data_IF_125778797127
#
_entry.id   IF_125778797127
#
_cell.length_a   1.000
_cell.length_b   1.000
_cell.length_c   1.000
_cell.angle_alpha   90.00
_cell.angle_beta   90.00
_cell.angle_gamma   90.00
#
_symmetry.space_group_name_H-M   'P 1'
#
loop_
_entity.id
_entity.type
_entity.pdbx_description
1 polymer ?
#
# COMPACT_ATOMS: atom_id res chain seq x y z
N UNK A 1 1.64 -41.02 17.28
CA UNK A 1 1.46 -40.26 17.99
C UNK A 1 2.71 -38.81 17.61
N UNK A 2 2.17 -37.96 18.03
CA UNK A 2 2.74 -36.78 17.59
C UNK A 2 2.11 -35.97 16.41
N UNK A 3 1.20 -35.05 15.93
CA UNK A 3 0.20 -33.82 16.73
C UNK A 3 -0.06 -32.57 16.07
N UNK A 4 -0.44 -32.08 16.15
CA UNK A 4 -0.95 -30.90 14.87
C UNK A 4 -0.16 -29.69 16.11
N UNK A 5 0.85 -29.29 14.76
CA UNK A 5 1.82 -27.91 14.99
C UNK A 5 2.44 -27.43 15.89
N UNK A 6 4.19 -27.45 15.33
CA UNK A 6 4.75 -26.29 16.15
C UNK A 6 5.08 -25.30 15.16
N UNK A 7 4.59 -24.20 14.52
CA UNK A 7 5.09 -23.14 13.28
C UNK A 7 4.52 -23.09 12.46
N UNK A 8 3.00 -22.66 11.99
CA UNK A 8 2.66 -22.68 10.40
C UNK A 8 2.49 -21.23 10.19
N UNK A 9 1.58 -20.84 9.33
CA UNK A 9 1.27 -19.57 8.94
C UNK A 9 -0.35 -19.35 8.98
N UNK A 10 -0.68 -17.82 9.41
CA UNK A 10 -1.98 -17.78 8.73
C UNK A 10 -1.72 -16.86 7.82
N UNK A 11 -3.16 -16.44 6.86
CA UNK A 11 -3.33 -15.85 5.77
C UNK A 11 -4.21 -14.60 5.98
N UNK A 12 -4.44 -13.99 5.52
CA UNK A 12 -5.59 -12.67 5.33
C UNK A 12 -5.31 -12.19 3.71
N UNK A 13 -6.45 -12.69 2.78
CA UNK A 13 -6.41 -11.52 1.60
C UNK A 13 -7.96 -11.00 1.20
N UNK A 14 -7.78 -10.23 0.26
CA UNK A 14 -8.62 -9.82 -0.88
C UNK A 14 -8.80 -10.50 -2.10
N UNK A 15 -9.63 -10.92 -2.13
CA UNK A 15 -10.13 -12.01 -3.04
C UNK A 15 -10.28 -11.36 -4.23
N UNK A 16 -10.96 -10.04 -4.49
CA UNK A 16 -10.90 -9.37 -5.86
C UNK A 16 -10.93 -8.21 -5.91
N UNK A 17 -10.40 -7.20 -4.93
CA UNK A 17 -10.06 -5.90 -5.48
C UNK A 17 -10.59 -5.29 -6.39
N UNK A 18 -11.44 -4.20 -6.67
CA UNK A 18 -12.24 -3.51 -7.64
C UNK A 18 -13.32 -4.97 -8.23
N UNK A 19 -13.55 -5.35 -7.49
CA UNK A 19 -14.75 -6.72 -7.98
C UNK A 19 -15.86 -5.57 -8.62
N UNK A 20 -16.32 -4.56 -8.18
CA UNK A 20 -17.51 -3.86 -8.45
C UNK A 20 -17.08 -3.02 -10.11
N UNK A 21 -15.76 -3.11 -10.36
CA UNK A 21 -15.74 -2.27 -11.44
C UNK A 21 -15.41 -3.69 -12.67
N UNK A 22 -15.18 -5.06 -12.41
CA UNK A 22 -15.29 -5.53 -13.64
C UNK A 22 -15.92 -5.77 -14.65
N UNK A 23 -16.93 -5.21 -14.71
CA UNK A 23 -17.64 -4.92 -16.22
C UNK A 23 -17.50 -3.68 -16.50
N UNK A 24 -16.37 -3.08 -16.19
CA UNK A 24 -15.92 -1.65 -16.85
C UNK A 24 -14.94 -2.11 -17.40
N UNK A 25 -14.40 -3.47 -17.76
CA UNK A 25 -13.08 -3.86 -18.05
C UNK A 25 -11.75 -2.93 -17.21
N UNK A 26 -11.83 -2.76 -16.19
CA UNK A 26 -10.93 -2.07 -15.79
C UNK A 26 -9.94 -3.18 -14.85
N UNK A 27 -8.91 -2.78 -14.69
CA UNK A 27 -7.60 -3.90 -13.78
C UNK A 27 -8.40 -4.04 -12.61
N UNK A 28 -8.45 -5.29 -12.19
CA UNK A 28 -8.76 -5.67 -10.87
C UNK A 28 -7.81 -6.38 -10.08
N UNK A 29 -7.88 -6.97 -8.65
CA UNK A 29 -6.47 -8.01 -8.31
C UNK A 29 -7.23 -8.79 -7.09
N UNK A 30 -5.95 -9.03 -6.74
CA UNK A 30 -6.33 -9.90 -5.22
C UNK A 30 -5.37 -9.56 -4.62
N UNK A 31 -5.42 -9.59 -3.28
CA UNK A 31 -4.15 -8.83 -2.23
C UNK A 31 -4.28 -10.20 -1.17
N UNK A 32 -3.05 -10.38 -0.55
CA UNK A 32 -2.52 -11.22 0.84
C UNK A 32 -1.61 -10.99 1.66
N UNK A 33 -1.65 -11.23 2.58
CA UNK A 33 -0.50 -10.81 3.45
C UNK A 33 -0.32 -12.01 4.47
N UNK A 34 0.71 -12.70 4.73
CA UNK A 34 1.33 -13.93 5.58
C UNK A 34 1.97 -13.87 6.36
N UNK A 35 1.15 -14.02 7.70
CA UNK A 35 1.97 -13.70 8.84
C UNK A 35 2.16 -15.01 9.81
N UNK A 36 3.35 -15.71 10.35
CA UNK A 36 3.86 -16.62 10.95
C UNK A 36 2.86 -17.34 12.35
N UNK A 37 2.50 -18.53 12.68
CA UNK A 37 1.68 -18.58 13.62
C UNK A 37 0.22 -19.06 13.28
N UNK A 38 -0.70 -18.14 14.13
CA UNK A 38 -2.10 -19.01 14.45
C UNK A 38 -3.23 -17.74 14.45
N UNK A 39 -2.48 -16.42 14.11
CA UNK A 39 -3.06 -14.94 14.55
C UNK A 39 -2.98 -14.22 13.73
N UNK A 40 -4.14 -13.94 12.84
CA UNK A 40 -4.40 -12.24 12.62
C UNK A 40 -5.07 -11.17 13.39
N UNK A 41 -4.87 -10.97 14.78
CA UNK A 41 -5.20 -10.01 15.61
C UNK A 41 -4.31 -10.19 16.83
N UNK A 42 -3.92 -8.71 16.93
CA UNK A 42 -2.87 -8.56 18.17
C UNK A 42 -1.24 -8.62 16.75
N UNK A 43 -1.23 -8.65 16.03
CA UNK A 43 0.03 -8.76 15.24
C UNK A 43 -0.26 -7.34 14.61
N UNK A 44 1.23 -7.02 14.15
CA UNK A 44 1.69 -5.56 13.00
C UNK A 44 1.38 -6.21 11.88
N UNK A 45 1.18 -5.23 10.83
CA UNK A 45 1.65 -5.39 9.09
C UNK A 45 3.06 -5.88 8.97
N UNK A 46 4.28 -5.63 10.43
CA UNK A 46 5.75 -5.59 10.16
C UNK A 46 6.00 -7.17 10.21
N UNK A 47 4.90 -7.57 11.15
CA UNK A 47 4.82 -9.34 11.50
C UNK A 47 4.78 -10.15 10.06
N UNK A 48 4.42 -9.52 9.13
CA UNK A 48 4.36 -10.33 7.85
C UNK A 48 6.11 -10.89 7.68
N UNK A 49 5.21 -12.36 6.94
CA UNK A 49 7.18 -13.04 6.16
C UNK A 49 7.05 -12.71 4.96
N UNK A 50 5.55 -12.32 4.63
CA UNK A 50 5.43 -12.32 2.64
C UNK A 50 4.08 -11.35 2.59
N UNK A 51 4.10 -11.00 1.62
CA UNK A 51 2.82 -10.08 1.03
C UNK A 51 2.97 -9.96 -0.51
N UNK A 52 2.03 -9.82 -1.13
CA UNK A 52 1.45 -10.08 -2.56
C UNK A 52 0.17 -9.39 -3.08
N UNK A 53 0.63 -9.31 -4.19
CA UNK A 53 -0.88 -9.09 -5.07
C UNK A 53 -1.09 -9.75 -6.66
N UNK A 54 -1.99 -10.17 -6.76
CA UNK A 54 -2.00 -10.75 -8.11
C UNK A 54 -2.98 -9.86 -9.13
N UNK A 55 -2.64 -9.27 -9.99
CA UNK A 55 -2.97 -7.97 -10.89
C UNK A 55 -3.93 -8.45 -11.97
N UNK A 56 -5.18 -8.78 -12.21
CA UNK A 56 -5.75 -9.08 -13.63
C UNK A 56 -5.68 -8.01 -14.73
N UNK A 57 -5.03 -7.51 -15.32
CA UNK A 57 -5.16 -6.62 -16.26
C UNK A 57 -4.95 -7.06 -17.97
N UNK A 58 -4.39 -6.78 -18.62
CA UNK A 58 -3.84 -7.15 -19.99
C UNK A 58 -3.13 -8.27 -19.76
N UNK A 59 -2.13 -7.63 -18.92
CA UNK A 59 -1.59 -8.64 -18.14
C UNK A 59 -2.05 -9.21 -17.16
N UNK A 60 -1.41 -10.55 -17.09
CA UNK A 60 -1.57 -11.35 -15.81
C UNK A 60 -0.74 -11.00 -14.61
N UNK A 61 0.08 -10.44 -13.60
CA UNK A 61 1.17 -10.49 -12.91
C UNK A 61 1.16 -10.73 -11.53
N UNK A 62 2.15 -11.34 -10.72
CA UNK A 62 2.22 -11.80 -9.16
C UNK A 62 3.32 -10.64 -8.87
N UNK A 63 3.06 -10.19 -7.63
CA UNK A 63 4.06 -9.16 -7.15
C UNK A 63 4.10 -9.57 -5.80
N UNK A 64 5.43 -9.72 -5.48
CA UNK A 64 5.51 -10.84 -4.20
C UNK A 64 6.28 -9.83 -3.90
N UNK A 65 6.81 -9.59 -2.38
CA UNK A 65 7.63 -8.88 -1.19
C UNK A 65 8.04 -10.17 0.18
N UNK A 66 8.87 -10.72 0.17
CA UNK A 66 9.38 -11.54 1.52
C UNK A 66 10.14 -10.48 2.44
N UNK A 67 9.99 -10.96 3.80
CA UNK A 67 10.78 -10.36 4.64
C UNK A 67 12.43 -9.97 4.19
N UNK A 68 12.81 -10.89 4.07
CA UNK A 68 14.48 -11.44 4.43
C UNK A 68 14.81 -10.76 3.19
N UNK A 69 14.16 -10.74 2.29
CA UNK A 69 14.45 -10.17 0.74
C UNK A 69 14.49 -8.92 0.16
N UNK A 70 15.46 -8.48 0.06
CA UNK A 70 15.36 -6.86 -0.42
C UNK A 70 14.72 -6.44 -1.59
N UNK A 71 13.73 -5.62 -1.71
CA UNK A 71 12.86 -5.54 -2.74
C UNK A 71 11.32 -6.10 -2.53
N UNK A 72 10.92 -5.72 -3.96
CA UNK A 72 9.47 -6.27 -4.57
C UNK A 72 10.07 -6.77 -5.93
N UNK A 73 9.11 -8.08 -6.30
CA UNK A 73 9.86 -8.81 -6.93
C UNK A 73 7.58 -9.17 -8.35
N UNK A 74 8.10 -8.91 -9.10
CA UNK A 74 7.05 -8.80 -10.20
C UNK A 74 7.37 -10.09 -11.20
N UNK A 75 6.39 -11.16 -11.14
CA UNK A 75 6.42 -12.18 -11.94
C UNK A 75 5.32 -12.38 -13.38
N UNK A 76 5.45 -12.35 -14.33
CA UNK A 76 4.46 -12.61 -15.26
C UNK A 76 3.86 -13.88 -15.74
N UNK A 77 2.72 -14.19 -15.63
CA UNK A 77 2.39 -15.42 -15.95
C UNK A 77 2.51 -15.38 -17.61
N UNK A 78 2.63 -17.12 -17.93
CA UNK A 78 3.30 -17.26 -19.27
C UNK A 78 2.11 -18.18 -20.20
N UNK A 79 2.21 -18.33 -21.47
CA UNK A 79 0.60 -19.03 -21.93
C UNK A 79 0.74 -20.33 -21.12
N UNK A 80 2.26 -20.78 -20.88
CA UNK A 80 2.27 -22.33 -20.59
C UNK A 80 2.02 -22.66 -18.91
N UNK A 81 1.36 -21.43 -18.41
CA UNK A 81 1.01 -21.48 -16.58
C UNK A 81 2.28 -21.13 -15.99
N UNK A 82 3.05 -20.64 -16.70
CA UNK A 82 4.79 -20.18 -15.50
C UNK A 82 4.35 -18.91 -15.16
N UNK A 83 4.92 -19.14 -13.96
CA UNK A 83 5.39 -17.43 -13.24
C UNK A 83 7.00 -17.18 -13.77
N UNK A 84 7.25 -16.13 -14.76
CA UNK A 84 8.17 -15.71 -14.87
C UNK A 84 8.90 -14.48 -13.90
N UNK A 85 10.06 -14.44 -13.73
CA UNK A 85 10.50 -13.15 -12.90
C UNK A 85 10.75 -12.07 -14.00
N UNK A 86 10.23 -10.72 -13.99
CA UNK A 86 10.46 -9.72 -14.86
C UNK A 86 11.33 -8.56 -14.14
N UNK A 87 10.90 -7.91 -13.08
CA UNK A 87 11.12 -7.11 -12.41
C UNK A 87 11.83 -7.39 -11.23
N UNK A 88 12.32 -6.42 -10.47
CA UNK A 88 12.54 -5.86 -9.17
C UNK A 88 12.51 -4.71 -9.30
N UNK A 89 12.07 -4.20 -7.74
CA UNK A 89 12.08 -3.00 -7.54
C UNK A 89 12.57 -2.58 -5.85
N UNK A 90 13.74 -1.68 -5.81
CA UNK A 90 14.17 -1.70 -4.59
C UNK A 90 14.44 -0.06 -3.89
N UNK A 91 13.66 0.73 -5.04
CA UNK A 91 13.55 2.47 -4.95
C UNK A 91 12.54 2.92 -5.15
N UNK A 92 11.45 3.39 -4.46
CA UNK A 92 10.50 4.56 -5.03
C UNK A 92 11.22 5.84 -4.83
N UNK A 93 11.40 6.68 -6.10
CA UNK A 93 11.76 8.28 -5.93
C UNK A 93 10.79 9.04 -6.58
N UNK A 94 11.32 9.98 -6.14
CA UNK A 94 10.20 11.57 -6.07
C UNK A 94 9.55 11.69 -7.93
N UNK A 95 8.24 11.55 -8.16
CA UNK A 95 7.58 12.04 -9.23
C UNK A 95 6.12 12.83 -9.20
N UNK A 96 6.20 12.99 -10.29
CA UNK A 96 4.65 14.33 -10.79
C UNK A 96 3.44 12.83 -11.11
N UNK A 97 3.42 12.46 -10.10
CA UNK A 97 1.91 11.35 -10.36
C UNK A 97 1.19 11.07 -8.82
N UNK A 98 0.00 10.80 -9.21
CA UNK A 98 -1.12 11.35 -7.68
C UNK A 98 -2.24 10.13 -8.22
N UNK A 99 -3.04 9.25 -6.90
CA UNK A 99 -3.73 8.91 -6.99
C UNK A 99 -4.65 9.12 -5.99
N UNK A 100 -5.68 9.85 -6.13
CA UNK A 100 -6.53 10.61 -5.15
C UNK A 100 -7.86 9.46 -4.75
N UNK A 101 -7.24 8.59 -3.94
CA UNK A 101 -8.82 7.85 -3.29
C UNK A 101 -9.18 8.67 -2.37
N UNK A 102 -10.58 8.26 -2.31
CA UNK A 102 -12.16 9.34 -1.82
C UNK A 102 -12.02 10.41 -1.58
N UNK A 103 -11.31 11.17 -2.94
CA UNK A 103 -11.69 12.36 -3.30
C UNK A 103 -12.95 13.41 -2.86
N UNK A 104 -14.37 12.69 -2.37
CA UNK A 104 -15.34 13.70 -1.90
C UNK A 104 -14.89 14.20 -0.35
N UNK A 105 -13.95 13.43 0.05
CA UNK A 105 -13.87 13.98 0.96
C UNK A 105 -13.11 15.33 0.79
N UNK A 106 -12.28 15.96 -0.12
CA UNK A 106 -11.98 17.35 -0.28
C UNK A 106 -13.30 18.57 -0.12
N UNK A 107 -14.50 18.08 0.12
CA UNK A 107 -15.73 18.67 0.13
C UNK A 107 -15.56 19.57 1.74
N UNK A 108 -15.21 18.48 2.74
CA UNK A 108 -15.26 18.90 4.13
C UNK A 108 -13.70 18.45 4.86
N UNK A 109 -12.63 18.56 4.28
CA UNK A 109 -11.41 17.98 4.87
C UNK A 109 -11.02 19.25 4.04
N UNK A 110 -10.26 20.63 4.14
CA UNK A 110 -9.61 22.03 3.76
C UNK A 110 -8.57 20.82 3.44
N UNK A 111 -7.54 20.30 4.25
CA UNK A 111 -6.08 19.78 4.12
C UNK A 111 -6.11 18.85 3.17
N UNK A 112 -7.09 17.71 2.90
CA UNK A 112 -7.06 17.14 1.96
C UNK A 112 -7.14 17.97 0.37
N UNK A 113 -8.01 18.66 0.93
CA UNK A 113 -8.33 19.87 -0.63
C UNK A 113 -6.77 20.37 -0.79
N UNK A 114 -6.51 21.07 0.46
CA UNK A 114 -4.91 21.67 -0.36
C UNK A 114 -3.98 20.77 -0.54
N UNK A 115 -3.96 20.03 -0.34
CA UNK A 115 -3.05 18.53 -0.83
C UNK A 115 -3.46 18.43 -2.58
N UNK A 116 -4.41 18.13 -2.59
CA UNK A 116 -4.96 17.70 -4.39
C UNK A 116 -4.59 19.31 -4.74
N UNK A 117 -5.48 20.35 -4.56
CA UNK A 117 -4.51 21.34 -5.38
C UNK A 117 -2.79 21.98 -5.85
N UNK A 118 -2.03 21.32 -4.31
CA UNK A 118 -0.71 21.33 -4.66
C UNK A 118 -0.58 20.10 -5.92
N UNK A 119 -1.34 19.37 -5.99
CA UNK A 119 -0.82 17.72 -6.98
C UNK A 119 -1.58 18.56 -8.26
N UNK A 120 -2.76 19.16 -8.63
CA UNK A 120 -3.06 19.87 -9.66
C UNK A 120 -2.23 21.29 -10.12
N UNK A 121 -2.07 21.95 -9.42
CA UNK A 121 -1.19 23.31 -9.18
C UNK A 121 0.65 22.94 -9.94
N UNK A 122 0.93 21.92 -9.59
CA UNK A 122 2.62 21.29 -10.17
C UNK A 122 2.06 20.86 -11.27
N UNK A 123 1.31 20.35 -11.69
CA UNK A 123 0.68 19.59 -13.09
C UNK A 123 0.93 18.14 -13.33
N UNK A 124 0.81 17.00 -11.24
CA UNK A 124 1.23 16.33 -11.74
C UNK A 124 -0.37 15.10 -12.57
N UNK A 125 0.92 13.91 -13.11
CA UNK A 125 -0.55 13.63 -13.68
C UNK A 125 -1.34 12.55 -12.70
N UNK A 126 -2.69 12.88 -13.07
CA UNK A 126 -3.72 11.70 -12.22
C UNK A 126 -4.03 10.28 -12.81
N UNK A 127 -3.82 9.18 -12.16
CA UNK A 127 -4.17 8.01 -12.41
C UNK A 127 -5.06 7.30 -10.81
N UNK A 128 -5.97 7.35 -11.39
CA UNK A 128 -6.89 6.82 -10.69
C UNK A 128 -7.95 5.68 -11.09
N UNK A 129 -8.12 4.48 -10.32
CA UNK A 129 -9.66 3.43 -11.01
C UNK A 129 -10.19 3.01 -9.86
N UNK A 130 -10.09 3.25 -8.94
CA UNK A 130 -10.80 3.14 -7.24
C UNK A 130 -10.07 1.67 -7.12
N UNK A 131 -9.55 0.90 -7.76
CA UNK A 131 -9.01 -0.27 -7.12
C UNK A 131 -7.67 -0.34 -6.65
N UNK A 132 -7.50 -0.70 -5.31
CA UNK A 132 -6.05 -0.62 -4.91
C UNK A 132 -5.26 -1.58 -5.14
N UNK A 133 -5.60 -2.15 -5.81
CA UNK A 133 -4.16 -3.60 -7.17
C UNK A 133 -3.56 -2.33 -8.21
N UNK A 134 -3.99 -1.70 -8.93
CA UNK A 134 -3.70 -1.40 -9.72
C UNK A 134 -3.26 0.15 -9.42
N UNK A 135 -3.63 0.61 -8.56
CA UNK A 135 -3.47 2.21 -8.02
C UNK A 135 -2.05 2.06 -7.25
N UNK A 136 -2.12 1.21 -6.70
CA UNK A 136 -0.61 0.91 -5.74
C UNK A 136 0.26 0.12 -6.60
N UNK A 137 -0.21 -0.51 -7.33
CA UNK A 137 1.06 -1.59 -8.03
C UNK A 137 2.12 -0.40 -9.12
N UNK A 138 0.68 0.88 -9.83
CA UNK A 138 1.64 1.39 -10.62
C UNK A 138 3.08 2.36 -10.07
N UNK A 139 2.70 2.72 -8.57
CA UNK A 139 4.19 3.17 -8.00
C UNK A 139 4.87 2.34 -7.90
N UNK A 140 4.64 0.61 -7.43
CA UNK A 140 5.77 -0.27 -7.70
C UNK A 140 6.82 0.27 -8.60
N UNK A 141 5.57 0.08 -9.82
CA UNK A 141 6.25 -0.44 -11.34
C UNK A 141 6.97 1.23 -12.15
N UNK A 142 6.42 2.37 -12.08
CA UNK A 142 7.06 3.45 -12.26
C UNK A 142 8.34 4.11 -10.95
N UNK A 143 8.13 3.45 -9.81
CA UNK A 143 9.15 3.40 -8.75
C UNK A 143 8.76 5.27 -8.71
N UNK A 144 7.50 5.68 -8.57
CA UNK A 144 7.18 7.05 -7.82
C UNK A 144 5.74 7.24 -7.64
N UNK A 145 5.57 8.28 -7.39
CA UNK A 145 4.24 8.96 -7.16
C UNK A 145 3.77 8.64 -5.73
N UNK A 146 2.40 9.06 -5.55
CA UNK A 146 1.56 8.85 -4.02
C UNK A 146 0.21 8.32 -4.71
N UNK A 147 -0.17 7.59 -3.39
CA UNK A 147 -2.14 7.07 -3.35
C UNK A 147 -1.99 7.85 -1.89
N UNK A 148 -3.23 8.45 -2.10
CA UNK A 148 -4.00 8.46 -1.06
C UNK A 148 -5.59 8.17 -1.43
N UNK A 149 -5.95 7.86 0.19
CA UNK A 149 -6.80 7.51 0.82
C UNK A 149 -7.30 8.48 2.54
N UNK A 150 -7.93 9.30 2.11
CA UNK A 150 -8.12 10.26 3.45
C UNK A 150 -9.76 10.53 3.63
N UNK A 151 -10.00 10.50 5.03
CA UNK A 151 -10.95 10.27 5.32
C UNK A 151 -11.79 12.19 5.64
N UNK A 152 -13.03 12.53 6.00
CA UNK A 152 -13.93 13.56 6.15
C UNK A 152 -15.14 13.38 7.40
N UNK A 153 -15.30 13.98 7.90
CA UNK A 153 -16.61 13.42 8.74
C UNK A 153 -17.69 13.06 7.94
N UNK A 154 -18.15 13.09 6.70
CA UNK A 154 -18.87 12.97 5.43
C UNK A 154 -18.27 11.62 4.57
N UNK A 155 -17.07 11.54 4.52
CA UNK A 155 -16.53 10.56 3.62
C UNK A 155 -15.69 9.39 4.84
N UNK A 156 -16.38 8.39 4.97
CA UNK A 156 -15.65 7.52 6.35
C UNK A 156 -14.38 6.58 5.58
N UNK A 157 -13.64 5.97 6.41
CA UNK A 157 -13.16 5.09 5.64
C UNK A 157 -13.36 3.90 5.43
N UNK A 158 -13.00 3.20 4.25
CA UNK A 158 -13.30 2.19 3.53
C UNK A 158 -12.39 0.64 3.42
N UNK A 159 -11.08 1.03 3.58
CA UNK A 159 -9.72 0.43 3.37
C UNK A 159 -9.49 -0.38 4.62
N UNK A 160 -9.26 -2.17 4.87
CA UNK A 160 -9.66 -2.72 5.57
C UNK A 160 -7.83 -2.94 6.17
N UNK A 161 -7.69 -2.76 7.23
CA UNK A 161 -6.41 -2.61 7.44
C UNK A 161 -5.27 -3.85 7.36
N UNK A 162 -5.85 -4.75 7.73
CA UNK A 162 -5.42 -6.48 7.70
C UNK A 162 -5.40 -7.03 6.46
N UNK A 163 -6.73 -6.67 5.39
CA UNK A 163 -6.72 -7.80 3.96
C UNK A 163 -6.05 -6.68 3.08
N UNK A 164 -6.00 -5.40 2.95
CA UNK A 164 -5.55 -4.76 1.74
C UNK A 164 -4.64 -3.40 2.21
N UNK A 165 -4.21 -2.84 3.72
CA UNK A 165 -3.71 -1.83 4.15
C UNK A 165 -1.90 -2.37 4.28
N UNK A 166 -2.44 -3.39 5.63
CA UNK A 166 -0.85 -3.97 5.74
C UNK A 166 0.04 -4.57 4.64
N UNK A 167 -0.84 -5.34 3.76
CA UNK A 167 -0.03 -6.01 3.19
C UNK A 167 0.45 -5.13 2.10
N UNK A 168 -0.22 -4.23 1.60
CA UNK A 168 0.29 -3.63 0.29
C UNK A 168 1.30 -2.47 0.81
N UNK A 169 1.03 -2.20 2.06
CA UNK A 169 2.38 -1.17 2.74
C UNK A 169 3.54 -2.16 2.62
N UNK A 170 3.18 -3.19 3.07
CA UNK A 170 4.47 -4.19 2.98
C UNK A 170 5.29 -4.24 1.62
N UNK A 171 4.66 -4.23 0.71
CA UNK A 171 5.17 -4.30 -0.67
C UNK A 171 5.40 -3.16 -1.34
N UNK A 172 5.20 -1.97 -0.55
CA UNK A 172 6.14 -0.36 -0.88
C UNK A 172 6.83 -0.21 -0.30
N UNK A 173 7.04 -0.55 1.15
CA UNK A 173 8.12 -0.44 2.14
C UNK A 173 9.50 -1.24 1.59
N UNK A 174 8.84 -2.67 0.95
CA UNK A 174 9.94 -3.51 0.26
C UNK A 174 10.69 -2.98 -0.90
N UNK A 175 9.90 -1.86 -1.11
CA UNK A 175 9.98 -1.28 -2.48
C UNK A 175 10.98 -0.19 -2.49
N UNK A 176 11.31 0.19 -1.04
CA UNK A 176 11.72 1.23 -1.16
C UNK A 176 11.41 3.04 -1.22
N UNK A 177 9.09 2.28 -0.71
CA UNK A 177 8.69 3.62 -1.01
C UNK A 177 8.23 3.20 0.93
N UNK A 178 7.21 4.59 1.03
CA UNK A 178 6.63 4.40 2.42
C UNK A 178 5.18 4.80 2.73
N UNK A 179 4.41 4.00 3.74
CA UNK A 179 3.25 4.19 3.87
C UNK A 179 3.00 5.21 4.94
N UNK A 180 1.98 6.01 5.35
CA UNK A 180 1.70 6.28 6.52
C UNK A 180 -0.16 6.16 6.89
N UNK A 181 -0.41 6.25 7.98
CA UNK A 181 -1.74 6.77 8.07
C UNK A 181 -2.35 8.16 8.63
N UNK A 182 -1.21 8.89 8.60
CA UNK A 182 -0.81 10.19 8.77
C UNK A 182 -0.12 10.84 9.91
N UNK A 183 0.21 9.92 10.72
CA UNK A 183 0.80 9.63 12.06
C UNK A 183 1.78 8.63 11.89
N UNK A 184 2.03 7.21 11.53
CA UNK A 184 2.66 6.36 11.63
C UNK A 184 2.81 5.52 10.21
N UNK A 185 3.80 4.43 10.33
CA UNK A 185 3.44 3.65 8.89
C UNK A 185 2.32 2.44 9.48
N UNK A 186 1.56 2.16 8.19
CA UNK A 186 0.34 1.21 8.12
C UNK A 186 0.94 0.03 9.09
N UNK A 187 1.97 -0.24 8.59
CA UNK A 187 2.73 -1.44 9.19
C UNK A 187 2.97 -1.33 10.45
N UNK A 188 3.39 -0.24 11.42
CA UNK A 188 2.96 -0.43 13.37
C UNK A 188 1.82 -0.24 13.17
N UNK A 189 0.94 -0.40 12.83
CA UNK A 189 -0.34 -0.33 13.39
C UNK A 189 -0.78 -1.67 13.79
N UNK A 190 -1.63 -2.02 15.04
CA UNK A 190 -1.47 -3.23 15.32
C UNK A 190 -3.26 -3.61 15.24
N UNK A 191 -3.49 -4.95 14.22
CA UNK A 191 -4.41 -5.26 13.81
C UNK A 191 -4.94 -5.75 15.02
N UNK A 192 -6.26 -4.86 15.63
CA UNK A 192 -7.14 -5.13 17.04
C UNK A 192 -8.67 -5.77 16.48
N UNK A 193 -8.94 -5.55 15.37
CA UNK A 193 -10.17 -6.59 14.61
C UNK A 193 -9.97 -6.68 13.61
N UNK A 194 -10.67 -7.52 12.42
CA UNK A 194 -10.89 -8.10 11.28
C UNK A 194 -11.25 -6.63 10.59
N UNK A 195 -12.01 -6.29 10.99
CA UNK A 195 -12.79 -4.97 10.21
C UNK A 195 -12.15 -3.61 10.70
N UNK A 196 -11.01 -3.45 11.24
CA UNK A 196 -10.40 -2.20 11.15
C UNK A 196 -10.54 -1.62 9.83
N UNK A 197 -10.50 -0.50 10.15
CA UNK A 197 -10.94 0.83 8.42
C UNK A 197 -9.59 1.47 8.93
N UNK A 198 -8.76 2.01 8.11
CA UNK A 198 -8.05 2.74 8.22
C UNK A 198 -7.21 3.83 7.10
N UNK A 199 -7.29 5.21 6.82
CA UNK A 199 -7.03 6.21 5.81
C UNK A 199 -5.54 5.70 5.66
N UNK A 200 -4.76 6.04 4.41
CA UNK A 200 -3.55 5.63 4.05
C UNK A 200 -3.52 6.40 3.26
N UNK A 201 -2.31 6.68 3.05
CA UNK A 201 -0.99 7.07 1.88
C UNK A 201 0.03 5.89 1.43
N UNK A 202 0.49 5.69 0.33
CA UNK A 202 1.57 4.99 -0.02
C UNK A 202 2.60 5.96 -1.44
N UNK A 203 3.86 5.56 -1.18
CA UNK A 203 4.16 6.76 -2.08
C UNK A 203 5.76 6.53 -1.70
N UNK A 204 6.54 7.63 -3.06
CA UNK A 204 7.76 8.39 -2.37
C UNK A 204 7.95 9.17 -1.06
N UNK A 205 9.20 9.75 -0.69
CA UNK A 205 9.81 9.60 0.58
C UNK A 205 8.94 11.24 0.79
N UNK A 206 9.32 12.09 -0.21
CA UNK A 206 8.39 13.59 -0.03
C UNK A 206 7.05 13.58 -0.17
N UNK A 207 6.59 12.83 -1.02
CA UNK A 207 5.07 12.76 -0.37
C UNK A 207 4.57 12.46 0.21
N UNK A 208 5.07 11.39 0.69
CA UNK A 208 4.40 10.96 1.96
C UNK A 208 4.45 11.87 3.54
N UNK A 209 5.91 12.77 3.41
CA UNK A 209 6.19 13.87 4.28
C UNK A 209 4.96 15.24 4.08
N UNK A 210 4.70 15.49 2.82
CA UNK A 210 4.03 16.36 2.56
C UNK A 210 2.58 15.86 2.88
N UNK A 211 2.13 14.38 2.93
CA UNK A 211 0.75 14.34 2.97
C UNK A 211 0.84 14.51 4.64
N UNK A 212 1.66 13.55 5.55
CA UNK A 212 2.03 14.26 6.96
C UNK A 212 2.20 15.18 7.22
N UNK A 213 2.80 16.37 6.67
CA UNK A 213 2.95 17.99 6.84
C UNK A 213 1.37 18.52 6.54
N UNK A 214 0.77 18.60 5.40
CA UNK A 214 -0.66 18.97 5.27
C UNK A 214 -1.17 18.51 5.84
N UNK A 215 -1.91 17.43 5.57
CA UNK A 215 -3.01 17.22 7.02
C UNK A 215 -2.82 17.12 8.65
N UNK A 216 -1.88 17.27 8.87
CA UNK A 216 -1.53 17.08 10.49
C UNK A 216 -0.28 17.99 10.70
N UNK A 217 0.03 18.62 10.11
CA UNK A 217 0.83 19.58 10.45
C UNK A 217 2.22 19.31 10.94
N UNK A 218 2.84 18.16 10.57
CA UNK A 218 4.24 17.66 10.89
C UNK A 218 4.40 16.33 10.36
N UNK A 219 5.25 15.98 9.94
CA UNK A 219 5.90 15.02 9.48
C UNK A 219 6.72 13.65 10.47
N UNK A 220 6.90 12.86 10.87
CA UNK A 220 7.73 11.66 11.74
C UNK A 220 9.22 11.48 10.93
N UNK A 221 8.86 11.19 9.46
CA UNK A 221 9.39 11.08 8.46
C UNK A 221 10.69 12.14 8.46
N UNK A 222 10.40 13.41 8.42
CA UNK A 222 11.17 14.70 8.65
C UNK A 222 11.89 15.05 9.99
N UNK A 223 11.64 14.16 10.43
CA UNK A 223 12.30 14.26 12.16
C UNK A 223 13.45 13.19 12.67
N UNK A 224 13.26 12.06 11.62
CA UNK A 224 14.12 10.89 11.47
C UNK A 224 15.28 11.69 10.76
N UNK A 225 15.72 12.42 11.17
CA UNK A 225 17.64 12.51 10.36
C UNK A 225 18.02 11.49 11.63
N UNK A 226 19.36 11.09 11.08
CA UNK A 226 20.37 9.88 11.94
C UNK A 226 20.82 10.60 13.17
N UNK A 227 20.97 9.79 14.30
CA UNK A 227 20.79 9.55 15.33
C UNK A 227 22.69 8.77 14.92
N UNK A 228 23.63 9.60 15.30
CA UNK A 228 25.18 9.33 15.40
C UNK A 228 25.78 9.16 13.54
N UNK A 229 26.46 10.05 13.37
CA UNK A 229 27.87 10.20 12.48
C UNK A 229 28.59 10.80 14.10
N UNK A 230 28.59 10.04 14.68
CA UNK A 230 30.00 9.76 15.79
C UNK A 230 31.24 9.86 15.15
N UNK A 231 31.92 10.44 15.31
CA UNK A 231 33.17 10.93 15.07
C UNK A 231 34.27 10.01 15.12
#
# INVERSE_FOLDING_TARGET
>A
MGGPAQGGFSVAFDPLDGSSIVDTNFTVGTIFGVWPGDKLTGVTGADQVAAAMGIFGPRTTYVLALKDIPGTHEFLLLDEGKWQHVKDTTSIGEGKMFSPGNLRATTDNPEYAKLIDYYVNEKYTLRYTGGMVPDVNQIIVKEKGIFTNVVSQSAKAKLRLLFEVAPLGFLIEKAGGFSSDGERSVLDKVINNLDERTQVAYGSKNEIIRFEETLYGSSRLKVAQPVGAAA
#
